data_IF_436891125329
#
_entry.id   IF_436891125329
#
_cell.length_a   1.000
_cell.length_b   1.000
_cell.length_c   1.000
_cell.angle_alpha   90.00
_cell.angle_beta   90.00
_cell.angle_gamma   90.00
#
_symmetry.space_group_name_H-M   'P 1'
#
loop_
_entity.id
_entity.type
_entity.pdbx_description
1 polymer ?
#
# COMPACT_ATOMS: atom_id res chain seq x y z
N UNK A 1 -23.21 -4.15 -7.46
CA UNK A 1 -23.02 -3.07 -7.73
C UNK A 1 -21.87 -2.88 -8.30
N UNK A 2 -21.88 -2.36 -9.77
CA UNK A 2 -20.76 -2.51 -10.77
C UNK A 2 -19.92 -0.98 -10.42
N UNK A 3 -18.92 -0.77 -11.23
CA UNK A 3 -18.20 0.41 -11.10
C UNK A 3 -18.64 1.47 -11.40
N UNK A 4 -19.81 1.54 -12.83
CA UNK A 4 -20.59 2.31 -13.63
C UNK A 4 -21.73 2.55 -12.66
N UNK A 5 -22.44 1.72 -12.02
CA UNK A 5 -23.23 1.82 -11.26
C UNK A 5 -23.00 3.12 -10.11
N UNK A 6 -21.48 2.87 -9.37
CA UNK A 6 -21.14 3.47 -8.50
C UNK A 6 -20.89 5.00 -8.83
N UNK A 7 -20.26 4.89 -10.39
CA UNK A 7 -19.84 6.35 -10.63
C UNK A 7 -21.20 7.33 -11.04
N UNK A 8 -22.81 6.60 -10.54
CA UNK A 8 -23.97 6.96 -11.27
C UNK A 8 -24.31 7.33 -9.73
N UNK A 9 -24.17 7.63 -9.06
CA UNK A 9 -24.53 7.96 -7.19
C UNK A 9 -23.91 9.19 -7.09
N UNK A 10 -24.64 9.82 -6.18
CA UNK A 10 -24.38 11.32 -6.22
C UNK A 10 -23.11 11.43 -5.32
N UNK A 11 -22.63 12.26 -5.55
CA UNK A 11 -21.27 12.58 -4.40
C UNK A 11 -21.58 12.82 -3.58
N UNK A 12 -20.86 12.76 -2.24
CA UNK A 12 -21.15 13.57 -1.12
C UNK A 12 -21.29 14.99 -1.40
N UNK A 13 -22.38 15.41 -0.30
CA UNK A 13 -22.27 17.22 -0.16
C UNK A 13 -20.74 17.61 0.20
N UNK A 14 -20.56 18.75 0.18
CA UNK A 14 -19.59 19.88 1.20
C UNK A 14 -19.96 19.54 2.68
N UNK A 15 -20.84 19.67 2.83
CA UNK A 15 -21.24 19.31 4.58
C UNK A 15 -20.69 18.05 5.29
N UNK A 16 -20.78 16.84 4.26
CA UNK A 16 -20.89 15.35 4.69
C UNK A 16 -19.33 14.96 4.77
N UNK A 17 -18.49 15.45 3.52
CA UNK A 17 -17.02 15.37 3.63
C UNK A 17 -16.68 16.03 4.55
N UNK A 18 -17.10 17.62 5.05
CA UNK A 18 -16.36 18.12 6.14
C UNK A 18 -16.57 17.79 7.42
N UNK A 19 -17.84 17.56 7.68
CA UNK A 19 -18.30 16.22 8.88
C UNK A 19 -17.22 14.94 8.94
N UNK A 20 -17.28 14.35 7.85
CA UNK A 20 -16.32 13.31 7.99
C UNK A 20 -14.67 13.62 8.04
N UNK A 21 -14.10 14.77 7.84
CA UNK A 21 -12.81 15.32 7.85
C UNK A 21 -12.83 15.65 9.61
N UNK A 22 -13.84 16.51 9.56
CA UNK A 22 -14.08 16.52 11.13
C UNK A 22 -13.36 15.51 12.46
N UNK A 23 -14.62 14.56 12.35
CA UNK A 23 -14.30 13.42 13.06
C UNK A 23 -12.97 13.04 12.37
N UNK A 24 -12.62 12.40 11.44
CA UNK A 24 -10.89 11.88 11.28
C UNK A 24 -10.18 12.69 11.88
N UNK A 25 -9.83 14.06 11.73
CA UNK A 25 -9.23 14.77 12.15
C UNK A 25 -9.04 15.27 14.22
N UNK A 26 -10.65 14.77 14.79
CA UNK A 26 -10.52 14.79 16.18
C UNK A 26 -9.82 12.88 16.98
N UNK A 27 -10.11 12.36 15.62
CA UNK A 27 -10.09 10.75 16.13
C UNK A 27 -7.83 10.64 16.03
N UNK A 28 -7.26 11.19 15.07
CA UNK A 28 -6.12 11.67 15.02
C UNK A 28 -5.44 12.61 16.35
N UNK A 29 -6.32 13.37 16.26
CA UNK A 29 -5.81 14.00 17.63
C UNK A 29 -5.47 13.69 19.09
N UNK A 30 -6.94 12.60 19.31
CA UNK A 30 -7.15 11.84 20.21
C UNK A 30 -5.87 10.73 20.71
N UNK A 31 -5.14 10.88 19.71
CA UNK A 31 -4.01 9.38 19.85
C UNK A 31 -2.37 10.12 19.65
N UNK A 32 -2.76 11.50 19.17
CA UNK A 32 -1.22 12.77 19.06
C UNK A 32 -0.71 12.50 20.62
N UNK A 33 -1.03 12.44 21.07
CA UNK A 33 -0.12 12.43 22.88
C UNK A 33 0.43 11.33 23.24
N UNK A 34 0.09 10.15 22.43
CA UNK A 34 0.41 8.67 23.13
C UNK A 34 1.58 8.70 21.49
N UNK A 35 0.96 8.93 20.53
CA UNK A 35 1.93 8.34 19.21
C UNK A 35 2.80 9.68 18.62
N UNK A 36 3.07 10.81 19.13
CA UNK A 36 4.11 11.94 18.35
C UNK A 36 5.54 11.34 18.08
N UNK A 37 5.39 10.50 19.06
CA UNK A 37 7.36 9.63 18.86
C UNK A 37 7.46 8.33 18.34
N UNK A 38 6.07 7.66 18.49
CA UNK A 38 6.01 5.65 18.78
C UNK A 38 4.75 6.22 17.34
N UNK A 39 4.46 4.60 17.41
CA UNK A 39 3.92 4.16 16.31
C UNK A 39 2.79 3.04 16.88
N UNK A 40 1.67 3.01 15.71
CA UNK A 40 0.74 2.21 16.23
C UNK A 40 0.97 0.93 15.56
N UNK A 41 0.95 -0.34 16.69
CA UNK A 41 1.30 -1.72 16.50
C UNK A 41 -0.11 -2.01 15.04
N UNK A 42 0.42 -3.04 14.74
CA UNK A 42 -0.63 -3.15 13.40
C UNK A 42 -1.73 -3.96 13.35
N UNK A 43 -2.10 -4.29 14.71
CA UNK A 43 -3.71 -4.19 15.14
C UNK A 43 -3.77 -3.48 16.59
N UNK A 44 -5.51 -3.56 16.51
CA UNK A 44 -5.58 -3.25 17.81
C UNK A 44 -6.54 -4.49 18.92
N UNK A 45 -5.80 -3.82 20.41
CA UNK A 45 -6.28 -4.87 20.66
C UNK A 45 -7.57 -4.21 22.32
N UNK A 46 -8.75 -5.38 22.24
CA UNK A 46 -9.88 -4.19 22.91
C UNK A 46 -9.99 -2.72 22.82
N UNK A 47 -9.61 -2.43 21.45
CA UNK A 47 -10.34 -0.90 21.04
C UNK A 47 -9.08 -0.56 21.16
N UNK A 48 -7.83 -0.76 21.92
CA UNK A 48 -6.41 0.57 21.64
C UNK A 48 -5.36 0.08 21.11
N UNK A 49 -4.57 0.57 20.62
CA UNK A 49 -3.27 0.56 19.79
C UNK A 49 -2.18 0.64 21.08
N UNK A 50 -1.42 -0.15 20.76
CA UNK A 50 0.15 -0.63 21.45
C UNK A 50 0.88 0.10 20.94
N UNK A 51 1.47 0.85 21.76
CA UNK A 51 2.59 1.65 21.30
C UNK A 51 4.40 1.11 20.88
N UNK A 52 4.65 1.00 19.56
CA UNK A 52 5.35 0.59 19.27
C UNK A 52 6.96 1.08 18.77
N UNK A 53 7.79 0.77 17.96
CA UNK A 53 8.81 1.58 17.66
C UNK A 53 8.84 1.32 15.93
N UNK A 54 9.46 1.90 15.32
CA UNK A 54 9.37 2.21 14.13
C UNK A 54 9.90 0.65 13.40
N UNK A 55 9.24 -0.09 13.30
CA UNK A 55 9.80 -1.42 13.12
C UNK A 55 8.42 -2.09 12.08
N UNK A 56 7.08 -1.68 12.29
CA UNK A 56 6.18 -2.46 11.59
C UNK A 56 6.03 -2.18 9.96
N UNK A 57 5.23 -2.46 9.32
CA UNK A 57 5.05 -2.07 8.02
C UNK A 57 4.11 -0.98 7.90
N UNK A 58 2.88 -1.44 9.11
CA UNK A 58 2.20 -0.33 9.04
C UNK A 58 2.57 1.09 9.24
N UNK A 59 3.32 0.93 10.25
CA UNK A 59 3.96 2.71 10.21
C UNK A 59 4.01 4.22 9.52
N UNK A 60 4.21 3.64 8.33
CA UNK A 60 3.81 4.84 7.68
C UNK A 60 2.35 5.41 7.44
N UNK A 61 1.27 4.64 7.61
CA UNK A 61 0.23 5.00 7.76
C UNK A 61 -0.36 6.20 8.64
N UNK A 62 0.28 5.67 10.01
CA UNK A 62 -0.11 7.07 11.24
C UNK A 62 0.88 8.16 10.51
N UNK A 63 1.86 8.19 9.89
CA UNK A 63 2.55 9.48 10.08
C UNK A 63 1.89 10.17 8.77
N UNK A 64 1.31 9.10 7.83
CA UNK A 64 0.56 9.56 6.84
C UNK A 64 -0.56 10.40 7.69
N UNK A 65 -1.21 9.60 8.51
CA UNK A 65 -2.62 10.30 9.19
C UNK A 65 -1.98 11.69 9.89
N UNK A 66 -1.03 11.91 10.49
CA UNK A 66 -0.86 13.09 10.36
C UNK A 66 -0.46 14.10 9.46
N UNK A 67 -0.12 14.06 8.53
CA UNK A 67 0.34 14.88 7.22
C UNK A 67 -1.50 15.41 6.76
N UNK A 68 -2.18 14.46 6.77
CA UNK A 68 -3.44 14.66 6.63
C UNK A 68 -3.69 15.32 7.11
N UNK A 69 -3.62 15.08 8.84
CA UNK A 69 -4.69 16.25 9.64
C UNK A 69 -4.26 17.52 9.54
N UNK A 70 -2.69 17.77 9.04
CA UNK A 70 -1.63 18.85 8.97
C UNK A 70 -2.89 19.84 7.99
N UNK A 71 -3.16 18.78 6.82
CA UNK A 71 -3.39 19.76 5.79
C UNK A 71 -5.20 20.01 5.85
N UNK A 72 -5.34 19.23 6.87
CA UNK A 72 -7.15 19.65 6.62
C UNK A 72 -6.78 20.98 7.68
N UNK A 73 -6.67 20.83 8.47
CA UNK A 73 -6.73 21.80 10.19
C UNK A 73 -5.58 23.29 10.33
N UNK A 74 -4.42 22.73 9.39
CA UNK A 74 -3.31 23.75 9.51
C UNK A 74 -2.53 24.17 10.52
N UNK A 75 -2.66 22.51 11.74
CA UNK A 75 -2.10 22.49 12.92
C UNK A 75 -1.14 21.93 13.05
N UNK A 76 0.08 23.20 13.56
CA UNK A 76 1.72 23.08 13.67
C UNK A 76 1.86 21.47 14.06
N UNK A 77 1.68 21.06 15.29
CA UNK A 77 1.48 20.03 16.01
C UNK A 77 1.43 18.52 15.21
N UNK A 78 0.75 18.74 14.69
CA UNK A 78 0.78 17.73 13.44
C UNK A 78 1.60 17.05 12.43
N UNK A 79 2.27 18.72 12.02
CA UNK A 79 3.70 18.50 11.15
C UNK A 79 4.72 18.49 12.42
N UNK A 80 4.83 18.70 13.54
CA UNK A 80 6.17 18.42 14.53
C UNK A 80 5.98 17.28 14.42
N UNK A 81 5.26 16.66 14.86
CA UNK A 81 4.97 14.89 15.21
C UNK A 81 5.41 14.16 14.35
N UNK A 82 4.88 14.80 12.56
CA UNK A 82 5.32 14.10 11.67
C UNK A 82 6.79 14.27 11.09
N UNK A 83 7.46 15.38 11.17
CA UNK A 83 8.61 16.01 10.90
C UNK A 83 9.77 14.67 11.76
N UNK A 84 9.24 14.53 12.93
CA UNK A 84 9.97 13.90 14.07
C UNK A 84 10.07 12.48 13.64
N UNK A 85 9.02 11.37 13.31
CA UNK A 85 8.52 10.39 12.97
C UNK A 85 9.70 10.48 11.58
N UNK A 86 9.76 11.26 10.82
CA UNK A 86 10.52 11.56 8.99
C UNK A 86 11.98 11.11 9.76
N UNK A 87 12.34 11.76 10.63
CA UNK A 87 14.03 11.43 11.29
C UNK A 87 14.00 10.02 11.70
N UNK A 88 12.92 9.41 12.60
CA UNK A 88 13.03 7.43 12.89
C UNK A 88 12.95 7.01 11.33
N UNK A 89 12.25 7.70 10.27
CA UNK A 89 11.99 6.59 8.95
C UNK A 89 13.53 6.70 8.37
N UNK A 90 14.36 8.08 8.75
CA UNK A 90 15.42 8.42 7.95
C UNK A 90 16.56 7.27 8.67
N UNK A 91 16.66 7.34 9.93
CA UNK A 91 16.95 6.17 10.92
C UNK A 91 17.10 4.82 10.49
N UNK A 92 16.04 4.01 10.34
CA UNK A 92 15.56 2.83 9.95
C UNK A 92 16.05 2.55 8.49
N UNK A 93 16.07 3.53 7.68
CA UNK A 93 16.45 2.87 6.45
C UNK A 93 17.90 2.86 6.23
N UNK A 94 18.45 3.94 7.08
CA UNK A 94 20.36 4.39 7.42
C UNK A 94 21.02 2.84 8.11
N UNK A 95 20.16 2.55 8.58
CA UNK A 95 21.17 1.50 9.57
C UNK A 95 20.45 0.26 9.17
N UNK A 96 19.43 -0.31 7.61
CA UNK A 96 18.47 -1.30 7.20
C UNK A 96 17.28 -2.13 8.33
N UNK A 97 17.44 -1.04 9.67
CA UNK A 97 16.38 -2.39 9.92
C UNK A 97 14.82 -2.27 9.67
N UNK A 98 14.33 -3.79 9.94
CA UNK A 98 13.36 -4.02 9.24
C UNK A 98 12.78 -3.34 8.34
N UNK A 99 14.04 -3.62 6.76
CA UNK A 99 14.02 -2.91 5.05
C UNK A 99 13.95 -4.24 4.51
N UNK A 100 13.73 -5.37 4.67
CA UNK A 100 14.21 -6.72 3.62
C UNK A 100 12.65 -6.97 3.84
N UNK A 101 11.79 -5.77 2.68
CA UNK A 101 10.69 -6.00 2.57
C UNK A 101 10.41 -5.10 1.46
N UNK A 102 9.15 -5.70 0.49
CA UNK A 102 8.69 -4.57 -0.79
C UNK A 102 7.82 -2.89 0.09
N UNK A 103 7.21 -3.47 1.48
CA UNK A 103 6.34 -2.48 2.15
C UNK A 103 7.09 -0.86 2.24
N UNK A 104 8.60 -0.78 1.93
CA UNK A 104 8.98 0.34 1.67
C UNK A 104 8.07 1.97 1.25
N UNK A 105 7.21 1.12 0.14
CA UNK A 105 6.62 2.11 -0.52
C UNK A 105 5.29 2.61 0.28
N UNK A 106 4.57 1.55 0.97
CA UNK A 106 3.66 1.94 2.03
C UNK A 106 4.89 2.92 3.60
N UNK A 107 5.37 2.21 3.68
CA UNK A 107 6.40 2.99 4.61
C UNK A 107 6.61 4.18 4.56
N UNK A 108 7.45 4.58 3.09
CA UNK A 108 7.98 6.23 2.96
C UNK A 108 6.93 6.92 1.52
N UNK A 109 6.59 6.56 1.00
CA UNK A 109 5.43 7.37 0.42
C UNK A 109 4.68 7.83 1.25
N UNK A 110 3.91 7.07 2.15
CA UNK A 110 3.23 8.29 3.25
C UNK A 110 3.48 8.86 4.08
N UNK A 111 5.00 8.82 4.68
CA UNK A 111 5.23 9.53 5.52
C UNK A 111 6.03 10.24 4.87
N UNK A 112 7.32 10.11 4.48
CA UNK A 112 8.64 10.66 3.94
C UNK A 112 8.15 11.27 2.57
N UNK A 113 7.56 10.79 1.44
CA UNK A 113 7.59 11.79 0.21
C UNK A 113 6.56 13.07 0.41
N UNK A 114 5.59 12.76 1.78
CA UNK A 114 4.06 13.55 1.95
C UNK A 114 5.22 14.53 2.45
N UNK A 115 5.79 14.24 3.22
CA UNK A 115 6.61 15.29 4.04
C UNK A 115 7.38 16.61 3.54
N UNK A 116 7.99 15.42 2.36
CA UNK A 116 8.93 16.49 1.51
C UNK A 116 7.51 17.28 0.42
N UNK A 117 6.55 16.68 -0.07
CA UNK A 117 5.97 17.67 -1.01
C UNK A 117 5.55 18.51 -0.13
N UNK A 118 4.56 18.13 1.47
CA UNK A 118 3.97 19.65 2.00
C UNK A 118 5.24 20.39 2.59
N UNK A 119 6.62 20.44 3.37
CA UNK A 119 7.22 21.20 3.93
C UNK A 119 8.41 21.50 3.17
N UNK A 120 8.64 20.59 2.02
CA UNK A 120 10.57 20.73 1.33
C UNK A 120 11.40 20.38 2.35
N UNK A 121 10.63 19.41 3.61
CA UNK A 121 12.00 18.73 4.44
C UNK A 121 12.50 17.80 3.99
N UNK A 122 14.30 18.33 3.55
CA UNK A 122 15.41 17.33 2.72
C UNK A 122 15.58 16.13 3.85
N UNK A 123 15.74 15.87 4.70
CA UNK A 123 15.56 15.03 5.65
C UNK A 123 14.47 13.59 5.31
N UNK A 124 13.05 14.04 5.09
CA UNK A 124 12.12 13.27 4.67
C UNK A 124 12.36 12.72 2.90
N UNK A 125 12.77 13.67 2.52
CA UNK A 125 13.42 13.65 0.74
C UNK A 125 14.40 12.67 0.60
N UNK A 126 15.64 12.83 1.53
CA UNK A 126 16.66 11.73 1.62
C UNK A 126 16.48 10.03 2.01
N UNK A 127 15.18 10.51 3.13
CA UNK A 127 14.80 9.18 3.85
C UNK A 127 14.26 8.18 2.40
N UNK A 128 13.18 9.08 1.74
CA UNK A 128 12.33 8.59 0.77
C UNK A 128 13.30 8.20 -0.65
N UNK A 129 14.40 9.03 -1.14
CA UNK A 129 15.38 8.43 -2.11
C UNK A 129 15.68 7.20 -1.71
N UNK A 130 16.60 6.93 -0.47
CA UNK A 130 17.44 5.68 0.10
C UNK A 130 16.11 4.59 0.05
N UNK A 131 15.03 4.49 0.33
CA UNK A 131 14.14 3.55 0.22
C UNK A 131 13.68 3.27 -0.96
N UNK A 132 13.48 4.29 -1.81
CA UNK A 132 13.57 4.03 -2.93
C UNK A 132 14.15 3.57 -3.79
N UNK A 133 15.99 3.41 -3.00
CA UNK A 133 16.89 2.51 -4.11
C UNK A 133 17.28 1.20 -2.99
N UNK A 134 16.58 1.06 -1.99
CA UNK A 134 16.65 -0.13 -1.66
C UNK A 134 14.95 -0.54 -2.13
N UNK A 135 14.40 -0.19 -2.50
CA UNK A 135 12.98 -1.04 -2.78
C UNK A 135 13.52 -1.37 -4.33
N UNK A 136 14.11 -0.58 -5.07
CA UNK A 136 14.18 -0.75 -6.21
C UNK A 136 15.43 -2.22 -6.46
N UNK A 137 16.58 -1.95 -5.39
CA UNK A 137 17.26 -3.48 -5.37
C UNK A 137 16.58 -4.89 -4.88
N UNK A 138 15.33 -4.92 -4.84
CA UNK A 138 14.53 -5.92 -4.37
C UNK A 138 14.07 -6.87 -5.94
N UNK A 139 14.41 -5.90 -7.02
CA UNK A 139 13.93 -6.24 -8.29
C UNK A 139 14.83 -7.83 -8.77
N UNK A 140 13.86 -8.62 -9.37
CA UNK A 140 14.61 -9.70 -10.00
C UNK A 140 14.56 -9.33 -11.50
N UNK A 141 15.55 -9.86 -11.95
CA UNK A 141 15.47 -9.33 -13.75
C UNK A 141 15.44 -10.54 -14.26
N UNK A 142 15.48 -11.85 -14.31
CA UNK A 142 14.93 -13.00 -14.40
C UNK A 142 13.26 -13.04 -14.39
N UNK A 143 12.96 -13.04 -13.30
CA UNK A 143 11.34 -13.21 -12.94
C UNK A 143 10.77 -11.50 -13.12
N UNK A 144 11.34 -10.57 -13.63
CA UNK A 144 10.77 -9.31 -13.89
C UNK A 144 9.88 -8.75 -12.50
N UNK A 145 9.84 -9.09 -11.36
CA UNK A 145 9.54 -8.49 -10.41
C UNK A 145 9.98 -8.07 -8.88
N UNK A 146 9.82 -7.25 -8.30
CA UNK A 146 10.21 -6.82 -7.12
C UNK A 146 9.49 -7.92 -5.90
N UNK A 147 10.57 -8.43 -4.95
CA UNK A 147 10.45 -9.91 -4.48
C UNK A 147 9.83 -9.25 -3.26
N UNK A 148 8.93 -9.91 -2.44
CA UNK A 148 8.06 -9.08 -1.11
C UNK A 148 9.07 -9.08 -0.22
N UNK A 149 9.15 -9.89 0.49
CA UNK A 149 10.07 -9.85 1.78
C UNK A 149 11.03 -11.00 1.88
N UNK A 150 12.06 -11.11 2.81
CA UNK A 150 13.14 -11.60 3.44
C UNK A 150 14.18 -11.55 2.35
N UNK A 151 15.48 -12.17 2.90
CA UNK A 151 16.59 -11.16 1.51
C UNK A 151 16.44 -12.24 0.55
N UNK A 152 17.20 -11.49 0.01
CA UNK A 152 16.91 -11.42 -1.88
C UNK A 152 18.10 -12.78 -1.91
N UNK A 153 18.88 -13.82 -1.77
CA UNK A 153 19.49 -15.02 -1.62
C UNK A 153 18.70 -15.76 -0.99
N UNK A 154 17.62 -15.84 -0.63
CA UNK A 154 16.60 -16.90 0.06
C UNK A 154 15.87 -17.18 -0.80
N UNK A 155 16.07 -17.99 -2.04
CA UNK A 155 15.53 -18.34 -3.13
C UNK A 155 13.53 -19.00 -2.50
N UNK A 156 13.46 -19.38 -1.18
CA UNK A 156 12.35 -19.80 -0.91
C UNK A 156 11.26 -18.81 -0.83
N UNK A 157 12.03 -17.33 -1.75
CA UNK A 157 11.26 -16.14 -1.34
C UNK A 157 10.93 -15.22 -2.63
N UNK A 158 11.14 -16.36 -3.70
CA UNK A 158 10.83 -15.27 -4.55
C UNK A 158 9.47 -15.68 -5.42
N UNK A 159 9.03 -14.81 -4.65
CA UNK A 159 7.69 -14.14 -4.80
C UNK A 159 7.53 -12.73 -4.98
N UNK A 160 6.43 -12.52 -5.64
CA UNK A 160 5.67 -11.07 -5.81
C UNK A 160 4.08 -11.32 -4.91
N UNK A 161 3.66 -10.58 -4.00
CA UNK A 161 2.38 -9.98 -3.29
C UNK A 161 1.73 -9.13 -3.85
N UNK A 162 0.39 -9.17 -4.22
CA UNK A 162 -0.43 -7.84 -4.80
C UNK A 162 -0.16 -6.79 -3.83
N UNK A 163 -0.21 -6.44 -2.95
CA UNK A 163 0.08 -5.46 -1.98
C UNK A 163 1.13 -4.76 -2.89
N UNK A 164 2.35 -4.95 -3.45
CA UNK A 164 3.17 -4.43 -4.01
C UNK A 164 3.10 -3.52 -5.04
N UNK A 165 1.87 -3.19 -5.13
CA UNK A 165 1.00 -2.57 -6.46
C UNK A 165 0.84 -0.95 -5.89
N UNK A 166 0.78 -1.05 -4.42
CA UNK A 166 0.59 0.35 -3.38
C UNK A 166 1.86 0.58 -3.03
N UNK A 167 2.90 -0.06 -3.22
CA UNK A 167 4.57 0.02 -3.16
C UNK A 167 5.19 0.88 -4.25
N UNK A 168 4.83 0.35 -5.49
CA UNK A 168 5.35 1.00 -7.22
C UNK A 168 5.01 2.64 -6.59
N UNK A 169 4.28 3.56 -6.42
CA UNK A 169 4.36 4.64 -6.33
C UNK A 169 5.89 5.65 -5.67
N UNK A 170 6.08 4.94 -4.89
CA UNK A 170 7.89 5.86 -4.57
C UNK A 170 8.68 5.35 -5.39
N UNK A 171 8.55 4.29 -6.42
CA UNK A 171 9.65 4.29 -7.45
C UNK A 171 8.94 5.34 -8.97
N UNK A 172 7.87 5.84 -8.76
CA UNK A 172 7.24 6.42 -9.56
C UNK A 172 7.78 7.92 -9.74
N UNK A 173 7.48 8.42 -8.05
CA UNK A 173 7.79 9.04 -7.56
C UNK A 173 9.59 9.94 -7.62
N UNK A 174 10.12 8.69 -7.22
CA UNK A 174 11.74 8.73 -7.34
C UNK A 174 12.40 9.35 -8.67
N UNK A 175 11.73 8.72 -9.56
CA UNK A 175 11.93 9.27 -11.28
C UNK A 175 11.56 10.44 -11.62
N UNK A 176 10.17 10.45 -10.92
CA UNK A 176 10.21 12.39 -10.84
C UNK A 176 10.92 13.30 -10.37
N UNK A 177 11.70 13.35 -9.35
CA UNK A 177 12.25 14.14 -8.57
C UNK A 177 13.91 13.51 -8.77
N UNK A 178 14.23 12.70 -9.41
CA UNK A 178 15.57 12.34 -9.87
C UNK A 178 15.51 12.47 -11.32
N UNK A 179 15.04 12.70 -12.23
CA UNK A 179 15.06 12.66 -13.53
C UNK A 179 15.56 10.72 -13.80
N UNK A 180 16.03 10.02 -12.73
CA UNK A 180 16.06 8.51 -13.12
C UNK A 180 15.35 7.99 -13.71
N UNK A 181 15.35 7.40 -15.11
CA UNK A 181 13.84 6.57 -15.69
C UNK A 181 14.21 5.12 -15.03
N UNK A 182 15.44 4.51 -14.53
CA UNK A 182 15.00 3.09 -13.87
C UNK A 182 14.25 2.91 -12.75
N UNK A 183 13.86 3.61 -11.87
CA UNK A 183 13.14 3.76 -11.08
C UNK A 183 11.76 3.30 -11.50
N UNK A 184 10.71 3.99 -12.57
CA UNK A 184 9.76 4.06 -12.62
C UNK A 184 9.28 2.62 -13.74
N UNK A 185 10.65 2.48 -14.82
CA UNK A 185 11.09 1.62 -15.89
C UNK A 185 10.93 -0.38 -14.80
N UNK A 186 11.28 -0.58 -13.61
CA UNK A 186 11.23 -1.39 -12.94
C UNK A 186 10.20 -1.69 -12.14
N UNK A 187 9.45 -0.61 -11.63
CA UNK A 187 7.75 -0.17 -11.36
C UNK A 187 7.09 -0.89 -12.49
N UNK A 188 7.07 -0.60 -13.97
CA UNK A 188 6.55 -0.81 -14.88
C UNK A 188 6.52 -2.46 -15.07
N UNK A 189 7.84 -3.28 -15.38
CA UNK A 189 8.04 -4.10 -15.41
C UNK A 189 7.66 -5.25 -14.18
N UNK A 190 7.47 -4.73 -12.99
CA UNK A 190 6.70 -5.60 -11.94
C UNK A 190 5.45 -5.33 -12.58
N UNK A 191 4.60 -4.06 -12.61
CA UNK A 191 3.71 -4.18 -12.56
C UNK A 191 2.62 -5.20 -13.45
N UNK A 192 3.80 -5.34 -14.77
CA UNK A 192 3.20 -5.88 -15.88
C UNK A 192 3.03 -7.64 -15.64
N UNK A 193 4.30 -8.24 -14.94
CA UNK A 193 4.33 -9.29 -14.46
C UNK A 193 3.00 -9.61 -13.38
N UNK A 194 3.32 -8.74 -12.46
CA UNK A 194 1.76 -8.64 -11.54
C UNK A 194 0.49 -9.11 -11.91
N UNK A 195 0.37 -8.28 -12.77
CA UNK A 195 -1.13 -8.05 -13.70
C UNK A 195 -0.95 -9.34 -14.49
N UNK A 196 0.12 -9.76 -14.79
CA UNK A 196 -0.32 -11.30 -16.37
C UNK A 196 -0.26 -12.82 -14.95
N UNK A 197 0.08 -13.11 -13.34
CA UNK A 197 -0.09 -13.78 -12.93
C UNK A 197 -0.98 -13.48 -11.69
N UNK A 198 -1.67 -12.45 -11.18
CA UNK A 198 -2.04 -12.40 -10.23
C UNK A 198 -3.44 -12.07 -10.25
N UNK A 199 -4.05 -11.38 -11.20
CA UNK A 199 -5.04 -11.57 -12.26
C UNK A 199 -6.01 -12.83 -12.40
N UNK A 200 -6.80 -13.51 -12.18
CA UNK A 200 -7.89 -14.46 -12.81
C UNK A 200 -8.54 -14.12 -13.85
N UNK A 201 -8.62 -15.01 -14.60
CA UNK A 201 -9.94 -14.98 -15.97
C UNK A 201 -11.29 -13.78 -15.45
N UNK A 202 -11.56 -14.73 -14.02
CA UNK A 202 -12.79 -13.84 -13.76
C UNK A 202 -12.52 -12.35 -12.99
N UNK A 203 -11.47 -11.81 -12.67
CA UNK A 203 -10.90 -10.37 -12.40
C UNK A 203 -10.59 -10.82 -11.02
N UNK A 204 -11.01 -11.43 -10.06
CA UNK A 204 -10.67 -12.28 -8.95
C UNK A 204 -9.45 -12.02 -8.51
N UNK A 205 -8.26 -12.08 -7.57
CA UNK A 205 -6.86 -11.64 -7.36
C UNK A 205 -6.04 -12.99 -6.38
N UNK A 206 -4.85 -13.47 -6.29
CA UNK A 206 -4.22 -14.21 -5.97
C UNK A 206 -3.98 -13.29 -5.01
N UNK A 207 -3.40 -13.80 -3.08
CA UNK A 207 -2.97 -12.86 -2.48
C UNK A 207 -1.07 -13.05 -3.28
N UNK A 208 -0.56 -13.85 -3.54
CA UNK A 208 0.96 -14.21 -3.44
C UNK A 208 0.80 -15.34 -5.03
N UNK A 209 1.98 -14.87 -5.84
CA UNK A 209 2.43 -15.73 -6.31
C UNK A 209 4.03 -15.83 -6.75
N UNK A 210 4.51 -17.40 -6.68
CA UNK A 210 5.83 -17.67 -6.87
C UNK A 210 6.18 -18.31 -8.48
N UNK A 211 7.50 -17.72 -8.14
CA UNK A 211 8.18 -18.09 -9.73
C UNK A 211 9.17 -19.00 -9.19
N UNK A 212 9.41 -19.52 -10.34
CA UNK A 212 11.00 -20.63 -10.37
C UNK A 212 12.11 -19.62 -10.46
N UNK A 213 13.13 -19.65 -9.63
CA UNK A 213 14.37 -18.64 -9.04
C UNK A 213 15.45 -19.01 -10.19
N UNK A 214 15.32 -20.25 -11.05
CA UNK A 214 16.47 -20.17 -12.07
C UNK A 214 16.04 -20.09 -13.72
N UNK A 215 14.50 -20.11 -13.75
CA UNK A 215 14.45 -19.71 -15.53
C UNK A 215 13.57 -18.26 -15.52
N UNK A 216 12.92 -18.00 -13.78
CA UNK A 216 11.54 -16.59 -13.53
C UNK A 216 10.42 -17.04 -14.08
N UNK A 217 10.49 -18.49 -14.56
CA UNK A 217 9.26 -18.56 -14.92
C UNK A 217 8.11 -18.34 -13.86
N UNK A 218 6.54 -17.71 -13.99
CA UNK A 218 5.75 -18.15 -13.42
C UNK A 218 5.26 -19.81 -12.92
N UNK A 219 5.21 -20.31 -11.17
CA UNK A 219 4.62 -21.23 -11.10
C UNK A 219 3.67 -21.18 -9.99
N UNK A 220 2.86 -20.72 -9.33
CA UNK A 220 1.57 -20.65 -8.74
C UNK A 220 1.40 -20.07 -8.05
N UNK A 221 0.10 -19.56 -8.10
CA UNK A 221 -0.96 -18.59 -7.07
C UNK A 221 -0.92 -19.37 -5.63
N UNK A 222 -0.82 -18.73 -4.78
CA UNK A 222 -1.20 -18.65 -3.27
C UNK A 222 -1.51 -18.16 -2.50
N UNK A 223 -2.09 -18.14 -1.35
CA UNK A 223 -2.85 -17.53 -0.09
C UNK A 223 -1.64 -17.48 1.33
N UNK A 224 -1.51 -16.30 2.10
CA UNK A 224 -1.04 -16.36 3.39
C UNK A 224 -1.97 -15.82 3.85
N UNK A 225 -3.13 -15.40 3.72
CA UNK A 225 -3.77 -14.53 4.95
C UNK A 225 -5.46 -15.05 4.24
N UNK A 226 -5.71 -15.30 3.12
CA UNK A 226 -6.91 -15.64 2.35
C UNK A 226 -7.57 -16.79 3.37
N UNK A 227 -8.73 -17.42 2.97
CA UNK A 227 -9.27 -18.62 3.28
C UNK A 227 -8.19 -20.14 2.53
N UNK A 228 -8.19 -19.91 1.17
CA UNK A 228 -7.39 -20.58 0.81
C UNK A 228 -6.69 -20.60 -0.61
N UNK A 229 -5.93 -20.88 -1.23
CA UNK A 229 -5.44 -20.47 -2.43
C UNK A 229 -6.37 -20.17 -3.81
N UNK A 230 -7.29 -20.94 -3.71
CA UNK A 230 -8.57 -20.44 -4.53
C UNK A 230 -10.19 -19.83 -4.22
N UNK A 231 -9.57 -19.11 -2.92
CA UNK A 231 -10.16 -18.15 -2.62
C UNK A 231 -10.01 -17.03 -2.90
N UNK A 232 -11.07 -15.87 -2.49
CA UNK A 232 -10.48 -14.46 -2.59
C UNK A 232 -10.46 -13.67 -1.53
N UNK A 233 -9.28 -13.42 -1.04
CA UNK A 233 -8.90 -12.59 -0.19
C UNK A 233 -9.34 -10.80 0.05
N UNK A 234 -10.76 -10.64 0.44
CA UNK A 234 -10.95 -9.27 0.15
C UNK A 234 -9.89 -8.08 0.44
N UNK A 235 -9.27 -7.96 1.01
CA UNK A 235 -8.21 -7.18 1.44
C UNK A 235 -6.85 -6.88 -0.02
N UNK A 236 -7.06 -8.41 -0.30
CA UNK A 236 -5.98 -8.13 -1.49
C UNK A 236 -6.63 -8.31 -3.08
N UNK A 237 -8.12 -7.66 -3.05
CA UNK A 237 -8.62 -8.01 -4.33
C UNK A 237 -8.53 -6.19 -3.66
N UNK A 238 -8.93 -5.85 -2.74
CA UNK A 238 -8.56 -4.03 -2.44
C UNK A 238 -7.82 -3.40 -2.94
N UNK A 239 -6.32 -4.24 -2.52
CA UNK A 239 -4.83 -3.67 -3.05
C UNK A 239 -4.83 -3.48 -5.03
N UNK A 240 -5.66 -4.44 -5.18
CA UNK A 240 -5.72 -4.83 -7.10
C UNK A 240 -6.15 -3.46 -7.28
N UNK A 241 -7.89 -3.22 -6.20
CA UNK A 241 -8.34 -1.47 -7.00
C UNK A 241 -7.42 -0.36 -6.84
N UNK A 242 -6.91 -1.05 -6.05
CA UNK A 242 -6.12 0.61 -5.78
C UNK A 242 -4.77 0.83 -6.14
N UNK A 243 -3.86 -0.23 -6.24
CA UNK A 243 -2.84 0.01 -6.68
C UNK A 243 -2.99 -0.30 -8.21
N UNK A 244 -3.80 -0.49 -9.48
CA UNK A 244 -4.16 -0.01 -10.40
C UNK A 244 -4.79 0.90 -10.62
N UNK A 245 -5.52 1.77 -9.94
CA UNK A 245 -5.56 2.86 -9.59
C UNK A 245 -4.35 3.95 -9.89
N UNK A 246 -3.40 3.78 -8.84
CA UNK A 246 -2.58 4.75 -8.67
C UNK A 246 -1.26 4.61 -9.62
N UNK A 247 -1.29 3.16 -10.34
CA UNK A 247 -0.15 3.40 -11.67
C UNK A 247 -0.89 3.81 -12.95
N UNK A 248 -2.25 3.36 -13.02
CA UNK A 248 -2.96 4.51 -13.81
C UNK A 248 -2.50 6.35 -13.76
N UNK A 249 -2.56 6.22 -12.57
CA UNK A 249 -2.72 8.08 -12.35
C UNK A 249 -0.67 8.41 -12.35
N UNK A 250 0.13 7.19 -12.27
CA UNK A 250 1.60 8.41 -13.11
C UNK A 250 1.38 7.83 -14.22
N UNK A 251 0.84 6.56 -14.86
CA UNK A 251 1.84 6.16 -15.97
C UNK A 251 0.91 6.71 -17.09
N UNK A 252 -0.64 7.12 -16.81
CA UNK A 252 -1.89 6.97 -18.05
C UNK A 252 -1.73 6.41 -18.96
N UNK A 253 -1.71 4.78 -18.94
CA UNK A 253 -1.70 3.99 -19.55
C UNK A 253 -3.28 3.26 -19.63
N UNK A 254 -3.67 3.51 -21.05
CA UNK A 254 -5.41 2.92 -20.82
C UNK A 254 -5.66 1.43 -20.28
N UNK A 255 -4.62 1.02 -20.67
CA UNK A 255 -4.78 -0.74 -20.19
C UNK A 255 -5.01 -1.00 -18.77
N UNK A 256 -4.31 -0.10 -17.63
CA UNK A 256 -3.86 -0.05 -16.19
C UNK A 256 -5.33 0.05 -16.08
N UNK A 257 -6.35 1.15 -16.61
CA UNK A 257 -7.83 1.70 -16.49
C UNK A 257 -9.07 0.61 -16.42
N UNK A 258 -8.42 0.10 -17.45
CA UNK A 258 -9.74 -1.30 -17.83
C UNK A 258 -9.47 -2.46 -17.14
N UNK A 259 -8.31 -2.51 -16.45
CA UNK A 259 -7.99 -3.54 -15.37
C UNK A 259 -8.39 -3.03 -14.29
N UNK A 260 -8.09 -1.93 -14.20
CA UNK A 260 -8.68 -1.62 -12.56
C UNK A 260 -10.43 -1.67 -12.62
N UNK A 261 -11.29 -1.13 -13.86
CA UNK A 261 -12.52 -1.37 -13.91
C UNK A 261 -13.32 -2.89 -13.22
N UNK A 262 -12.25 -3.82 -13.95
CA UNK A 262 -12.70 -5.00 -13.95
C UNK A 262 -12.40 -5.66 -12.55
N UNK A 263 -11.48 -5.12 -12.04
CA UNK A 263 -11.12 -5.51 -10.30
C UNK A 263 -11.95 -4.80 -9.79
N UNK A 264 -12.42 -3.57 -9.53
CA UNK A 264 -13.09 -2.76 -8.93
C UNK A 264 -14.74 -3.62 -9.39
N UNK A 265 -15.22 -4.15 -10.40
CA UNK A 265 -16.25 -4.75 -10.60
C UNK A 265 -16.55 -6.26 -10.27
N UNK A 266 -15.49 -7.12 -9.65
CA UNK A 266 -15.05 -7.93 -9.22
C UNK A 266 -15.54 -7.67 -7.38
N UNK A 267 -14.83 -6.76 -7.07
CA UNK A 267 -15.02 -6.14 -5.72
C UNK A 267 -15.92 -5.78 -5.03
N UNK A 268 -16.91 -4.80 -6.10
CA UNK A 268 -18.32 -4.43 -5.81
C UNK A 268 -19.51 -5.34 -5.81
N UNK A 269 -19.21 -5.98 -6.92
CA UNK A 269 -20.57 -7.24 -6.81
C UNK A 269 -20.50 -8.94 -5.71
N UNK A 270 -19.18 -8.56 -5.52
CA UNK A 270 -19.11 -9.84 -4.06
C UNK A 270 -18.62 -8.76 -2.84
N UNK A 271 -19.39 -7.52 -2.55
CA UNK A 271 -20.00 -7.13 -1.64
C UNK A 271 -20.80 -7.44 -0.82
N UNK A 272 -21.17 -7.80 0.40
CA UNK A 272 -22.61 -7.69 1.11
C UNK A 272 -23.55 -6.75 1.25
N UNK A 273 -24.97 -6.73 1.41
CA UNK A 273 -25.83 -6.04 1.21
C UNK A 273 -25.23 -4.51 1.92
N UNK A 274 -24.31 -4.33 3.46
CA UNK A 274 -23.93 -3.35 3.74
C UNK A 274 -22.55 -3.06 3.86
N UNK A 275 -21.96 -3.37 2.40
CA UNK A 275 -21.23 -2.77 1.58
C UNK A 275 -19.71 -3.34 2.61
N UNK A 276 -19.77 -3.96 3.57
CA UNK A 276 -18.64 -4.04 4.43
C UNK A 276 -17.78 -5.15 3.99
N UNK A 277 -16.72 -5.55 3.51
CA UNK A 277 -16.18 -7.04 3.02
C UNK A 277 -15.84 -7.92 4.27
N UNK A 278 -16.37 -9.41 3.90
CA UNK A 278 -16.22 -10.12 4.97
C UNK A 278 -13.77 -10.73 4.85
N UNK A 279 -13.62 -11.06 5.71
CA UNK A 279 -11.63 -11.32 5.19
C UNK A 279 -11.62 -12.00 4.07
N UNK A 280 -12.29 -12.80 3.40
CA UNK A 280 -12.71 -13.39 2.30
C UNK A 280 -13.89 -13.62 1.30
N UNK A 281 -14.05 -13.15 0.58
CA UNK A 281 -15.48 -13.19 -0.65
C UNK A 281 -16.08 -15.01 -0.66
N UNK A 282 -15.53 -15.87 -0.02
CA UNK A 282 -15.75 -17.01 0.26
C UNK A 282 -16.84 -17.35 1.37
N UNK A 283 -16.87 -16.34 1.91
CA UNK A 283 -18.25 -15.91 3.39
C UNK A 283 -18.95 -15.44 3.00
N UNK A 284 -20.29 -16.06 3.67
CA UNK A 284 -21.35 -15.44 3.78
C UNK A 284 -21.70 -15.44 5.29
N UNK A 285 -22.65 -14.32 5.06
CA UNK A 285 -23.68 -13.91 6.78
C UNK A 285 -23.68 -15.28 7.89
N UNK A 286 -23.23 -15.17 8.84
CA UNK A 286 -22.84 -15.82 9.78
C UNK A 286 -21.80 -17.19 9.96
N UNK A 287 -20.98 -16.76 8.44
CA UNK A 287 -20.08 -17.88 8.38
C UNK A 287 -18.32 -17.34 8.61
N UNK A 288 -18.54 -16.05 9.15
CA UNK A 288 -17.25 -15.47 9.14
C UNK A 288 -16.45 -15.83 10.74
N UNK A 289 -16.70 -17.58 11.36
CA UNK A 289 -15.96 -17.40 12.51
C UNK A 289 -15.55 -19.04 12.59
N UNK A 290 -14.09 -18.83 11.68
CA UNK A 290 -13.16 -20.25 12.35
C UNK A 290 -12.07 -19.54 12.56
#
# INVERSE_FOLDING_TARGET
MTFEELMKKPELSPDETKKALELASRQTESCLSEFSSQFKFVYSENGFYTPVPNEQWTNGFWTGELWLAYENTGDGRYREAALKQAESFLERIETGNHTDTHDLGFLYSLSCVSGYKLTGNETAKKAALLAADRLKSRFHEKGQFLQAWGAMDNLKNYRLIIDCLLNLPLLYWATEETGQPEYAKKARAHLDTALSVIIRPDYSTYHTYYFDPETGKPLRGVTHQGYSADSVWARGQAWGVYGLALSYRYTRSPEYLEDFKHVTDYFLTHLPENLVPYWDFIFEIGRAHV
#
